data_IF_810761585541
#
_entry.id   IF_810761585541
#
_cell.length_a   1.000
_cell.length_b   1.000
_cell.length_c   1.000
_cell.angle_alpha   90.00
_cell.angle_beta   90.00
_cell.angle_gamma   90.00
#
_symmetry.space_group_name_H-M   'P 1'
#
loop_
_entity.id
_entity.type
_entity.pdbx_description
1 polymer ?
#
# COMPACT_ATOMS: atom_id res chain seq x y z
N UNK A 1 18.41 -10.23 6.04
CA UNK A 1 16.99 -9.29 5.72
C UNK A 1 17.27 -7.64 5.75
N UNK A 2 16.74 -6.94 4.60
CA UNK A 2 16.77 -5.95 4.72
C UNK A 2 16.00 -5.15 5.94
N UNK A 3 16.94 -4.20 6.64
CA UNK A 3 16.46 -3.34 7.32
C UNK A 3 16.53 -2.03 6.98
N UNK A 4 15.52 -1.21 7.02
CA UNK A 4 15.08 0.38 7.26
C UNK A 4 16.26 0.83 8.30
N UNK A 5 17.09 2.19 7.25
CA UNK A 5 17.70 3.11 9.32
C UNK A 5 16.73 3.62 9.55
N UNK A 6 17.08 4.34 10.57
CA UNK A 6 15.89 5.34 11.01
C UNK A 6 15.51 6.53 10.04
N UNK A 7 17.03 6.91 9.44
CA UNK A 7 16.78 7.64 8.38
C UNK A 7 15.35 7.52 7.13
N UNK A 8 15.43 6.09 6.84
CA UNK A 8 14.70 5.94 5.58
C UNK A 8 13.31 5.92 6.22
N UNK A 9 13.40 5.18 7.23
CA UNK A 9 11.70 5.11 8.07
C UNK A 9 11.19 6.39 8.19
N UNK A 10 11.97 7.44 8.62
CA UNK A 10 11.86 8.92 8.76
C UNK A 10 11.09 9.12 7.32
N UNK A 11 11.98 9.16 6.28
CA UNK A 11 11.89 9.70 5.25
C UNK A 11 10.62 8.88 4.50
N UNK A 12 9.91 7.76 4.74
CA UNK A 12 8.65 7.27 4.43
C UNK A 12 8.05 7.45 5.05
N UNK A 13 7.86 7.89 6.58
CA UNK A 13 6.93 8.38 7.21
C UNK A 13 6.77 9.87 6.55
N UNK A 14 7.31 10.49 5.84
CA UNK A 14 7.47 11.94 5.90
C UNK A 14 6.70 11.79 4.63
N UNK A 15 6.96 11.21 3.42
CA UNK A 15 6.15 10.56 2.15
C UNK A 15 4.77 10.48 2.45
N UNK A 16 4.57 9.49 3.14
CA UNK A 16 2.92 9.12 3.78
C UNK A 16 2.49 10.02 3.98
N UNK A 17 2.49 11.18 4.97
CA UNK A 17 2.08 12.25 5.83
C UNK A 17 2.04 13.42 4.55
N UNK A 18 2.90 13.67 3.04
CA UNK A 18 2.63 14.59 2.36
C UNK A 18 2.04 13.52 1.21
N UNK A 19 1.80 12.66 1.25
CA UNK A 19 0.92 12.11 0.29
C UNK A 19 -0.73 12.23 0.84
N UNK A 20 -0.86 11.84 2.24
CA UNK A 20 -2.10 12.52 2.36
C UNK A 20 -2.27 13.97 2.19
N UNK A 21 -1.83 14.89 2.81
CA UNK A 21 -1.55 16.66 2.66
C UNK A 21 -2.16 16.74 0.90
N UNK A 22 -1.70 15.85 0.27
CA UNK A 22 -1.16 16.60 -1.01
C UNK A 22 -2.89 16.00 -1.70
N UNK A 23 -3.23 14.56 -1.23
CA UNK A 23 -4.41 13.96 -1.90
C UNK A 23 -5.90 14.53 -1.50
N UNK A 24 -6.14 14.66 -0.20
CA UNK A 24 -6.69 15.44 0.78
C UNK A 24 -6.44 17.22 0.91
N UNK A 25 -6.75 17.83 0.31
CA UNK A 25 -6.56 19.44 0.98
C UNK A 25 -6.68 19.72 1.94
N UNK A 26 -7.19 21.22 2.39
CA UNK A 26 -7.61 21.51 3.86
C UNK A 26 -8.91 21.56 4.31
N UNK A 27 -9.74 21.77 2.50
CA UNK A 27 -10.72 22.54 2.29
C UNK A 27 -11.62 20.83 2.07
N UNK A 28 -10.92 19.85 1.88
CA UNK A 28 -11.36 18.48 1.78
C UNK A 28 -12.71 18.41 2.61
N UNK A 29 -13.86 18.00 1.82
CA UNK A 29 -15.18 18.07 2.80
C UNK A 29 -14.74 16.63 3.61
N UNK A 30 -16.24 17.44 4.76
CA UNK A 30 -15.59 16.22 6.32
C UNK A 30 -14.44 16.50 7.24
N UNK A 31 -13.98 17.13 7.01
CA UNK A 31 -12.62 17.87 7.92
C UNK A 31 -11.59 16.47 7.83
N UNK A 32 -11.92 15.51 6.46
CA UNK A 32 -11.12 14.31 6.46
C UNK A 32 -9.60 14.50 6.15
N UNK A 33 -8.68 15.45 5.95
CA UNK A 33 -7.48 15.46 6.38
C UNK A 33 -7.14 16.09 7.93
N UNK A 34 -7.84 16.70 8.28
CA UNK A 34 -7.80 16.82 9.79
C UNK A 34 -7.83 15.59 10.74
N UNK A 35 -8.86 14.85 10.17
CA UNK A 35 -9.23 13.61 11.04
C UNK A 35 -7.81 12.31 10.84
N UNK A 36 -7.52 12.37 9.57
CA UNK A 36 -6.58 11.60 8.85
C UNK A 36 -5.15 11.85 9.66
N UNK A 37 -5.18 12.78 9.39
CA UNK A 37 -3.14 13.24 10.19
C UNK A 37 -3.74 13.13 11.33
N UNK A 38 -4.93 13.53 12.92
CA UNK A 38 -5.44 13.30 13.63
C UNK A 38 -4.39 11.14 13.67
N UNK A 39 -5.34 10.79 13.07
CA UNK A 39 -5.17 9.49 12.97
C UNK A 39 -3.23 9.17 12.61
N UNK A 40 -2.99 9.47 12.06
CA UNK A 40 -1.86 8.86 11.45
C UNK A 40 -0.66 9.42 12.66
N UNK A 41 -0.89 10.84 13.35
CA UNK A 41 -0.39 10.59 14.28
C UNK A 41 -0.32 9.96 15.76
N UNK A 42 -1.56 9.91 16.19
CA UNK A 42 -1.85 8.95 16.58
C UNK A 42 -0.68 7.31 17.16
N UNK A 43 -0.64 6.87 15.61
CA UNK A 43 -0.19 5.96 15.35
C UNK A 43 1.14 5.56 14.66
N UNK A 44 1.72 7.03 14.66
CA UNK A 44 2.89 7.37 14.12
C UNK A 44 4.13 6.84 14.44
N UNK A 45 4.51 6.35 16.02
CA UNK A 45 5.67 5.62 16.62
C UNK A 45 4.86 3.70 15.94
N UNK A 46 4.03 3.30 16.15
CA UNK A 46 3.51 1.82 15.68
C UNK A 46 3.90 1.81 14.33
N UNK A 47 2.93 2.65 13.50
CA UNK A 47 3.21 2.82 12.20
C UNK A 47 4.85 2.40 11.59
N UNK A 48 5.61 3.39 12.24
CA UNK A 48 7.09 3.54 11.63
C UNK A 48 8.04 1.71 11.77
N UNK A 49 7.32 1.59 12.86
CA UNK A 49 7.79 -0.12 13.65
C UNK A 49 7.16 -1.35 13.00
N UNK A 50 5.63 -1.17 12.50
CA UNK A 50 5.20 -2.14 12.29
C UNK A 50 5.88 -2.94 10.61
N UNK A 51 5.97 -4.33 10.81
CA UNK A 51 6.43 -4.67 9.61
C UNK A 51 4.94 -5.12 8.41
N UNK A 52 5.13 -5.21 7.21
CA UNK A 52 3.94 -5.27 6.56
C UNK A 52 3.70 -6.68 6.62
N UNK A 53 4.43 -7.95 6.74
CA UNK A 53 3.83 -8.95 7.40
C UNK A 53 4.72 -9.92 8.64
N UNK A 54 3.93 -11.35 8.82
CA UNK A 54 4.73 -11.76 10.04
C UNK A 54 5.95 -12.80 9.30
N UNK A 55 5.87 -12.83 8.41
CA UNK A 55 6.92 -13.95 7.75
C UNK A 55 7.77 -13.47 7.02
N UNK A 56 9.18 -14.05 7.29
CA UNK A 56 10.37 -13.32 6.31
C UNK A 56 10.40 -13.78 4.41
N UNK A 57 9.79 -14.49 4.15
CA UNK A 57 9.74 -15.17 2.76
C UNK A 57 7.81 -14.93 1.82
N UNK A 58 7.09 -13.67 3.02
CA UNK A 58 6.46 -13.21 2.49
C UNK A 58 6.96 -11.57 1.44
N UNK A 59 6.56 -10.67 2.28
CA UNK A 59 7.06 -9.64 2.07
C UNK A 59 7.35 -8.46 3.28
N UNK A 60 8.40 -7.90 2.86
CA UNK A 60 8.59 -6.61 3.83
C UNK A 60 8.62 -6.81 5.59
N UNK A 61 9.34 -8.34 6.06
CA UNK A 61 8.98 -8.62 7.19
C UNK A 61 9.90 -7.75 8.39
N UNK A 62 9.88 -6.39 8.25
CA UNK A 62 10.89 -5.83 8.93
C UNK A 62 10.26 -4.84 9.55
N UNK A 63 11.08 -3.56 10.49
CA UNK A 63 10.56 -2.46 10.92
C UNK A 63 10.12 -1.34 10.08
N UNK A 64 9.08 -0.96 9.88
CA UNK A 64 9.08 0.13 8.92
C UNK A 64 8.43 -0.32 7.73
N UNK A 65 8.26 -1.70 7.34
CA UNK A 65 8.16 -2.38 6.40
C UNK A 65 6.56 -2.34 6.07
N UNK A 66 5.70 -2.11 6.94
CA UNK A 66 4.12 -1.48 6.59
C UNK A 66 4.08 -0.10 5.80
N UNK A 67 5.08 0.64 6.01
CA UNK A 67 4.86 2.15 5.85
C UNK A 67 5.34 2.37 4.54
N UNK A 68 6.68 1.47 3.79
CA UNK A 68 7.61 1.09 2.56
C UNK A 68 6.24 0.45 1.36
N UNK A 69 5.83 -0.70 1.89
CA UNK A 69 4.31 -1.50 1.01
C UNK A 69 2.96 -0.27 1.10
N UNK A 70 2.53 0.25 1.84
CA UNK A 70 1.54 1.14 1.44
C UNK A 70 2.31 2.58 0.70
N UNK A 71 3.46 2.96 0.55
CA UNK A 71 3.34 3.50 -0.72
C UNK A 71 4.11 3.23 -2.12
N UNK A 72 4.44 1.71 -1.84
CA UNK A 72 4.48 1.25 -2.48
C UNK A 72 3.09 0.80 -3.64
N UNK A 73 1.64 0.71 -2.97
CA UNK A 73 0.81 0.33 -3.41
C UNK A 73 -0.01 1.80 -4.13
N UNK A 74 0.30 2.66 -3.35
CA UNK A 74 -0.26 3.86 -3.42
C UNK A 74 0.48 4.24 -4.93
N UNK A 75 1.43 4.13 -5.19
CA UNK A 75 2.07 4.60 -6.46
C UNK A 75 1.59 3.51 -7.85
N UNK A 76 1.84 2.15 -7.22
CA UNK A 76 1.13 1.10 -8.07
C UNK A 76 -0.01 1.23 -8.62
N UNK A 77 -1.22 1.53 -7.63
CA UNK A 77 -2.90 1.82 -7.91
C UNK A 77 -3.19 3.07 -8.91
N UNK A 78 -1.99 3.85 -8.89
CA UNK A 78 -2.41 5.15 -10.14
C UNK A 78 -1.72 4.59 -11.08
N UNK A 79 -0.86 3.60 -11.32
CA UNK A 79 -0.28 3.05 -13.13
C UNK A 79 -1.20 2.08 -13.50
N UNK A 80 -1.78 1.36 -12.52
CA UNK A 80 -2.81 0.25 -12.72
C UNK A 80 -3.96 0.87 -13.74
N UNK A 81 -4.85 1.87 -12.54
CA UNK A 81 -5.72 3.16 -12.95
C UNK A 81 -5.12 3.20 -14.57
N UNK A 82 -4.35 4.03 -14.40
CA UNK A 82 -4.11 4.38 -15.68
C UNK A 82 -3.68 3.60 -17.25
N UNK A 83 -3.36 2.05 -16.69
CA UNK A 83 -3.20 1.27 -17.45
C UNK A 83 -4.78 0.81 -17.80
N UNK A 84 -5.84 0.75 -17.26
CA UNK A 84 -7.45 0.46 -17.38
C UNK A 84 -7.98 1.36 -17.93
N UNK A 85 -7.58 2.89 -17.81
CA UNK A 85 -8.26 3.65 -17.91
C UNK A 85 -7.59 3.74 -19.93
N UNK A 86 -6.59 3.75 -19.81
CA UNK A 86 -6.19 3.83 -21.63
C UNK A 86 -6.42 2.81 -22.20
N UNK A 87 -6.85 1.65 -21.73
CA UNK A 87 -7.69 -0.19 -22.43
C UNK A 87 -8.93 0.29 -22.17
N UNK A 88 -9.68 1.01 -22.11
CA UNK A 88 -11.34 1.39 -21.97
C UNK A 88 -12.09 1.03 -20.89
N UNK A 89 -11.56 0.99 -19.82
CA UNK A 89 -11.94 0.50 -18.68
C UNK A 89 -13.12 1.13 -18.38
N UNK A 90 -14.44 1.63 -17.64
CA UNK A 90 -14.88 2.52 -16.85
C UNK A 90 -14.14 2.62 -14.99
N UNK A 91 -13.09 3.98 -15.45
CA UNK A 91 -12.49 4.20 -14.42
C UNK A 91 -12.97 6.06 -14.07
N UNK A 92 -14.65 6.05 -14.06
CA UNK A 92 -14.67 7.58 -13.96
C UNK A 92 -16.17 7.53 -13.22
N UNK A 93 -16.33 6.23 -12.30
CA UNK A 93 -17.76 6.43 -11.34
C UNK A 93 -16.79 5.92 -10.14
N UNK A 94 -15.68 6.21 -10.11
CA UNK A 94 -14.67 6.62 -8.75
C UNK A 94 -13.81 8.02 -9.17
N UNK A 95 -13.43 8.45 -8.19
CA UNK A 95 -12.02 9.23 -8.08
C UNK A 95 -11.33 8.86 -7.60
N UNK A 96 -9.58 9.11 -8.20
CA UNK A 96 -8.40 9.36 -7.80
C UNK A 96 -8.13 8.87 -5.92
N UNK A 97 -8.58 9.88 -5.54
CA UNK A 97 -8.56 10.30 -3.99
C UNK A 97 -9.27 9.05 -3.48
N UNK A 98 -10.31 8.75 -3.92
CA UNK A 98 -11.02 7.14 -3.35
C UNK A 98 -10.29 6.09 -3.54
N UNK A 99 -9.64 5.87 -4.29
CA UNK A 99 -8.47 4.76 -4.98
C UNK A 99 -7.35 5.29 -3.89
N UNK A 100 -6.72 6.06 -3.79
CA UNK A 100 -5.42 6.51 -3.02
C UNK A 100 -5.90 6.60 -1.66
N UNK A 101 -7.59 6.79 -1.19
CA UNK A 101 -7.74 6.54 0.25
C UNK A 101 -7.96 4.93 0.41
N UNK A 102 -8.62 4.34 -0.17
CA UNK A 102 -8.47 2.51 -0.27
C UNK A 102 -7.31 1.79 -0.29
N UNK A 103 -5.91 2.63 -1.16
CA UNK A 103 -4.70 1.73 -1.24
C UNK A 103 -3.80 1.98 0.32
N UNK A 104 -4.08 3.32 0.96
CA UNK A 104 -3.60 3.70 2.29
C UNK A 104 -3.95 3.26 3.25
N UNK A 105 -5.29 2.57 3.54
CA UNK A 105 -5.65 2.06 4.52
C UNK A 105 -6.05 0.70 4.63
N UNK A 106 -6.08 -0.11 3.27
CA UNK A 106 -6.68 -1.53 2.82
C UNK A 106 -6.06 -2.33 3.88
N UNK A 107 -4.40 -1.82 4.73
CA UNK A 107 -3.92 -2.79 5.24
C UNK A 107 -4.32 -2.02 6.58
N UNK A 108 -4.34 -1.29 7.06
CA UNK A 108 -4.44 -0.39 8.25
C UNK A 108 -4.89 -1.07 9.69
N UNK A 109 -5.46 -2.05 9.50
CA UNK A 109 -5.21 -3.29 10.94
C UNK A 109 -4.39 -3.54 10.96
N UNK A 110 -3.07 -3.87 10.20
CA UNK A 110 -1.59 -4.17 10.90
C UNK A 110 -1.17 -3.20 11.61
N UNK A 111 -1.77 -2.06 12.17
CA UNK A 111 -0.89 -1.45 13.12
C UNK A 111 -1.32 -1.96 14.79
N UNK A 112 -2.53 -2.88 14.95
CA UNK A 112 -3.06 -3.24 16.03
C UNK A 112 -4.43 -2.62 16.39
N UNK A 113 -4.59 -2.25 17.28
CA UNK A 113 -6.34 -1.85 18.14
C UNK A 113 -5.38 -0.42 18.87
N UNK A 114 -6.24 0.46 19.62
CA UNK A 114 -6.07 1.92 20.13
C UNK A 114 -4.94 2.11 21.12
N UNK A 115 -4.70 0.14 21.69
CA UNK A 115 -3.59 0.10 23.12
C UNK A 115 -2.45 -0.93 22.72
N UNK A 116 -2.44 -2.15 21.58
CA UNK A 116 -1.54 -2.50 21.76
C UNK A 116 -1.13 -3.14 19.66
N UNK A 117 0.17 -3.37 19.62
CA UNK A 117 0.41 -3.68 18.18
C UNK A 117 -0.10 -4.84 18.30
N UNK A 118 -0.61 -5.26 16.19
CA UNK A 118 -0.51 -6.13 15.81
C UNK A 118 0.12 -7.54 15.98
N UNK A 119 1.70 -6.67 15.54
CA UNK A 119 2.17 -8.12 15.66
C UNK A 119 3.39 -7.95 16.79
N UNK A 120 3.70 -8.66 17.37
CA UNK A 120 5.10 -8.88 18.49
C UNK A 120 5.69 -9.76 17.99
N UNK A 121 7.06 -9.35 18.12
CA UNK A 121 7.98 -10.63 17.52
C UNK A 121 7.95 -12.07 18.25
N UNK A 122 8.19 -12.90 17.78
CA UNK A 122 8.17 -14.22 17.94
C UNK A 122 9.31 -14.94 18.76
N UNK A 123 8.94 -15.10 20.45
CA UNK A 123 9.97 -15.68 20.92
C UNK A 123 10.53 -16.85 20.38
N UNK A 124 9.87 -17.98 19.75
CA UNK A 124 9.78 -18.97 19.71
C UNK A 124 11.01 -18.95 18.65
N UNK A 125 12.51 -19.60 18.61
CA UNK A 125 12.97 -19.73 18.00
C UNK A 125 13.43 -20.76 16.89
N UNK A 126 12.21 -21.75 17.00
CA UNK A 126 11.77 -22.64 16.05
C UNK A 126 11.09 -22.43 14.54
N UNK A 127 10.29 -21.27 15.30
CA UNK A 127 9.34 -20.96 14.31
C UNK A 127 10.13 -19.95 13.46
N UNK A 128 11.11 -19.14 13.82
CA UNK A 128 12.45 -17.76 13.45
C UNK A 128 12.64 -18.61 11.94
N UNK A 129 13.59 -19.75 12.74
CA UNK A 129 14.57 -20.43 12.28
C UNK A 129 13.76 -21.42 10.99
N UNK A 130 12.81 -22.41 11.09
CA UNK A 130 12.17 -23.02 10.54
C UNK A 130 11.03 -22.94 9.24
N UNK A 131 10.53 -21.32 9.50
CA UNK A 131 8.93 -21.21 9.44
C UNK A 131 9.33 -20.00 9.09
N UNK A 132 10.25 -18.67 9.24
CA UNK A 132 10.69 -17.43 8.77
C UNK A 132 9.89 -16.84 9.83
N UNK A 133 9.19 -17.22 10.61
CA UNK A 133 7.91 -16.65 11.75
C UNK A 133 8.91 -15.43 12.58
N UNK A 134 9.17 -14.29 11.88
CA UNK A 134 9.87 -12.96 12.64
C UNK A 134 9.31 -12.65 13.53
N UNK A 135 7.69 -12.71 12.88
CA UNK A 135 6.66 -11.70 13.74
C UNK A 135 5.26 -12.78 13.92
N UNK A 136 4.62 -12.38 15.25
CA UNK A 136 3.32 -13.56 15.33
C UNK A 136 2.04 -12.42 16.09
N UNK A 137 1.26 -12.55 15.48
CA UNK A 137 -0.12 -11.97 16.55
C UNK A 137 0.33 -12.01 17.56
N UNK A 138 0.12 -10.69 18.17
CA UNK A 138 -0.21 -10.35 19.13
C UNK A 138 -1.66 -10.55 19.91
N UNK A 139 -1.64 -11.50 21.13
CA UNK A 139 -2.49 -12.70 21.98
C UNK A 139 -3.41 -11.74 22.82
N UNK A 140 -2.93 -10.73 22.86
CA UNK A 140 -3.40 -9.84 24.01
C UNK A 140 -5.20 -8.78 23.54
N UNK A 141 -4.81 -8.68 22.06
CA UNK A 141 -6.22 -7.86 21.47
C UNK A 141 -6.24 -9.23 20.88
N UNK A 142 -8.07 -8.33 20.80
CA UNK A 142 -9.29 -9.43 19.85
C UNK A 142 -8.68 -9.59 18.78
N UNK A 143 -9.27 -10.96 18.48
CA UNK A 143 -9.34 -11.03 16.87
C UNK A 143 -9.91 -10.30 15.94
N UNK A 144 -9.59 -9.98 15.57
CA UNK A 144 -10.28 -9.00 13.74
C UNK A 144 -9.53 -9.12 12.76
N UNK A 145 -9.90 -9.90 11.34
CA UNK A 145 -9.39 -9.76 10.14
C UNK A 145 -8.42 -8.02 10.39
N UNK A 146 -7.59 -8.12 8.90
CA UNK A 146 -6.97 -6.94 9.38
C UNK A 146 -7.61 -6.01 8.66
N UNK A 147 -8.68 -5.85 7.19
CA UNK A 147 -9.59 -4.90 7.00
C UNK A 147 -10.88 -4.97 7.86
N UNK A 148 -11.33 -5.49 8.66
CA UNK A 148 -12.71 -5.33 9.70
C UNK A 148 -11.52 -4.09 11.11
N UNK A 149 -10.69 -4.95 11.00
CA UNK A 149 -10.02 -3.69 11.94
C UNK A 149 -9.46 -2.56 11.69
N UNK A 150 -9.10 -2.35 10.29
CA UNK A 150 -8.90 -1.33 9.60
C UNK A 150 -10.23 -0.19 9.25
N UNK A 151 -11.02 -0.66 9.34
CA UNK A 151 -12.69 -0.11 8.99
C UNK A 151 -13.13 0.09 10.17
N UNK A 152 -12.94 -0.28 11.56
CA UNK A 152 -12.96 -0.04 12.31
C UNK A 152 -12.26 1.49 13.43
N UNK A 153 -10.84 0.92 12.68
CA UNK A 153 -9.83 2.06 13.12
C UNK A 153 -10.73 3.26 12.37
N UNK A 154 -10.80 3.66 11.19
CA UNK A 154 -11.00 4.44 10.70
C UNK A 154 -12.67 5.21 11.17
N UNK A 155 -13.44 4.49 11.22
CA UNK A 155 -14.72 4.74 12.32
C UNK A 155 -14.13 5.58 13.71
N UNK A 156 -13.39 4.68 14.13
CA UNK A 156 -13.38 5.30 15.72
C UNK A 156 -12.96 6.92 15.38
N UNK A 157 -11.98 6.96 14.77
CA UNK A 157 -11.83 8.06 13.94
C UNK A 157 -12.42 9.63 13.81
N UNK A 158 -13.61 9.19 12.94
CA UNK A 158 -14.80 9.73 12.91
C UNK A 158 -14.49 10.00 11.01
N UNK A 159 -13.85 9.22 10.41
CA UNK A 159 -13.36 9.08 9.05
C UNK A 159 -14.42 8.52 8.53
N UNK A 160 -15.01 9.08 7.98
CA UNK A 160 -16.34 8.49 6.66
C UNK A 160 -15.69 8.35 5.70
N UNK A 161 -16.25 7.00 4.62
CA UNK A 161 -16.00 6.42 3.93
C UNK A 161 -17.15 6.49 2.89
N UNK A 162 -16.88 6.56 1.28
CA UNK A 162 -17.57 6.32 0.54
C UNK A 162 -18.24 5.07 0.73
N UNK A 163 -18.74 4.82 -0.72
CA UNK A 163 -19.18 3.60 -0.52
C UNK A 163 -17.89 3.04 -1.73
N UNK A 164 -17.64 3.13 -2.40
CA UNK A 164 -16.18 2.80 -3.46
C UNK A 164 -14.82 2.49 -2.38
N UNK A 165 -15.01 3.90 -1.63
CA UNK A 165 -13.35 3.24 -0.39
C UNK A 165 -13.56 1.88 0.10
N UNK A 166 -14.97 2.14 0.52
CA UNK A 166 -15.45 0.61 1.16
C UNK A 166 -15.48 -0.38 0.85
N UNK A 167 -15.56 -0.07 -0.53
CA UNK A 167 -15.42 -1.45 -1.43
C UNK A 167 -14.04 -1.79 -1.72
N UNK A 168 -13.30 -0.66 -1.88
CA UNK A 168 -11.84 -0.89 -2.14
C UNK A 168 -11.07 -1.53 -0.77
N UNK A 169 -11.78 -1.24 0.21
CA UNK A 169 -11.47 -1.84 1.76
C UNK A 169 -11.59 -3.29 1.62
N UNK A 170 -12.46 -3.26 1.60
CA UNK A 170 -13.38 -4.45 2.15
C UNK A 170 -13.30 -5.68 0.96
N UNK A 171 -13.05 -5.26 -0.11
CA UNK A 171 -12.35 -6.69 -1.20
C UNK A 171 -11.05 -6.34 -1.58
N UNK A 172 -10.20 -6.23 -0.71
CA UNK A 172 -8.56 -5.76 -1.27
C UNK A 172 -8.27 -7.13 -1.20
N UNK A 173 -8.27 -8.26 -0.51
CA UNK A 173 -7.87 -9.38 -0.23
C UNK A 173 -8.66 -10.76 -1.99
N UNK A 174 -9.53 -9.86 -2.58
CA UNK A 174 -10.10 -10.73 -3.92
C UNK A 174 -10.32 -11.75 -3.35
N UNK A 175 -10.21 -12.65 -4.31
CA UNK A 175 -10.67 -13.95 -3.51
C UNK A 175 -9.67 -15.15 -2.67
N UNK A 176 -8.79 -14.52 -2.75
CA UNK A 176 -8.32 -14.94 -1.03
C UNK A 176 -8.91 -15.14 -0.07
N UNK A 177 -10.25 -13.97 0.20
CA UNK A 177 -10.47 -13.91 1.55
C UNK A 177 -11.90 -14.72 0.63
N UNK A 178 -12.81 -15.98 0.70
CA UNK A 178 -14.01 -16.33 0.70
C UNK A 178 -14.73 -15.59 1.00
N UNK A 179 -15.07 -14.51 1.83
CA UNK A 179 -16.58 -14.08 1.98
C UNK A 179 -16.74 -12.95 0.71
N UNK A 180 -15.17 -12.66 -0.13
CA UNK A 180 -15.30 -12.03 -1.09
C UNK A 180 -15.77 -12.08 -2.69
N UNK A 181 -15.91 -13.50 -2.52
CA UNK A 181 -16.29 -14.72 -4.03
C UNK A 181 -18.01 -13.97 -4.26
N UNK A 182 -18.90 -13.93 -3.53
CA UNK A 182 -19.99 -12.98 -3.88
C UNK A 182 -19.92 -12.02 -4.87
N UNK A 183 -18.66 -11.28 -4.28
CA UNK A 183 -18.32 -9.84 -5.02
C UNK A 183 -18.10 -10.20 -6.37
N UNK A 184 -17.21 -11.07 -6.27
CA UNK A 184 -16.15 -11.18 -7.86
C UNK A 184 -16.36 -11.96 -8.36
N UNK A 185 -17.73 -13.41 -8.64
CA UNK A 185 -17.91 -14.25 -9.33
C UNK A 185 -19.68 -14.29 -9.04
N UNK A 186 -19.95 -13.05 -9.13
CA UNK A 186 -21.26 -12.88 -10.24
C UNK A 186 -21.28 -12.91 -11.56
N UNK A 187 -22.61 -13.44 -11.41
CA UNK A 187 -22.84 -13.91 -12.90
C UNK A 187 -24.66 -13.01 -13.31
N UNK A 188 -25.13 -12.02 -12.79
CA UNK A 188 -26.12 -11.49 -12.41
C UNK A 188 -25.84 -9.99 -12.66
N UNK A 189 -26.32 -9.47 -14.27
CA UNK A 189 -25.87 -8.40 -14.23
C UNK A 189 -26.42 -7.46 -13.07
N UNK A 190 -27.63 -7.70 -12.44
CA UNK A 190 -27.98 -6.82 -11.24
C UNK A 190 -27.37 -6.81 -10.09
N UNK A 191 -26.43 -7.71 -9.43
CA UNK A 191 -26.00 -8.03 -8.73
C UNK A 191 -24.00 -8.20 -8.75
N UNK A 192 -23.32 -7.21 -9.86
CA UNK A 192 -22.36 -7.09 -10.12
C UNK A 192 -21.55 -6.02 -9.54
N UNK A 193 -20.76 -6.07 -8.97
CA UNK A 193 -19.93 -4.84 -9.15
C UNK A 193 -19.59 -3.50 -10.04
N UNK A 194 -19.91 -2.30 -9.93
CA UNK A 194 -19.95 -1.23 -10.92
C UNK A 194 -18.52 -0.40 -10.97
N UNK A 195 -18.12 -0.77 -10.13
CA UNK A 195 -17.34 0.25 -9.55
C UNK A 195 -15.47 -0.97 -9.47
N UNK A 196 -14.76 -0.34 -10.62
CA UNK A 196 -13.60 -1.12 -11.02
C UNK A 196 -12.66 -1.10 -9.35
N UNK A 197 -12.99 -0.32 -8.77
CA UNK A 197 -11.63 0.30 -7.19
C UNK A 197 -10.89 -1.06 -6.47
N UNK A 198 -11.98 -1.91 -6.58
CA UNK A 198 -11.36 -3.17 -6.01
C UNK A 198 -10.64 -4.44 -6.98
N UNK A 199 -10.77 -3.86 -7.76
CA UNK A 199 -9.89 -5.13 -8.94
C UNK A 199 -8.32 -4.02 -9.12
N UNK A 200 -8.59 -2.91 -9.42
CA UNK A 200 -7.66 -2.07 -9.29
C UNK A 200 -6.47 -1.89 -8.48
N UNK A 201 -7.12 -1.99 -6.63
CA UNK A 201 -6.79 -2.11 -5.67
C UNK A 201 -6.06 -3.64 -5.02
N UNK A 202 -6.69 -4.70 -5.60
CA UNK A 202 -6.45 -6.23 -5.32
C UNK A 202 -5.19 -6.54 -6.51
N UNK A 203 -4.91 -6.01 -7.64
CA UNK A 203 -4.13 -6.16 -8.59
C UNK A 203 -2.70 -5.29 -7.75
N UNK A 204 -2.83 -4.01 -7.86
CA UNK A 204 -1.49 -3.25 -7.06
C UNK A 204 -1.34 -3.96 -5.79
N UNK A 205 -1.56 -4.35 -4.54
CA UNK A 205 -1.65 -5.19 -3.64
C UNK A 205 -0.89 -6.38 -4.07
N UNK A 206 -1.42 -7.34 -5.15
CA UNK A 206 -0.92 -8.38 -5.08
C UNK A 206 0.51 -8.56 -6.08
N UNK A 207 0.82 -7.30 -6.93
CA UNK A 207 2.16 -6.73 -7.57
C UNK A 207 3.14 -6.24 -6.41
N UNK A 208 2.42 -5.55 -5.77
CA UNK A 208 3.71 -4.75 -4.98
C UNK A 208 4.03 -6.31 -4.05
N UNK A 209 2.94 -7.23 -3.26
CA UNK A 209 3.66 -8.46 -2.53
C UNK A 209 4.70 -9.45 -3.25
N UNK A 210 4.21 -9.70 -4.51
CA UNK A 210 5.65 -9.96 -5.42
C UNK A 210 6.42 -9.35 -5.81
N UNK A 211 6.64 -8.33 -6.21
CA UNK A 211 8.03 -7.60 -6.33
C UNK A 211 8.59 -7.18 -5.05
N UNK A 212 8.12 -7.30 -3.84
CA UNK A 212 8.76 -7.37 -2.89
C UNK A 212 9.37 -8.49 -2.12
N UNK A 213 8.59 -10.07 -2.63
CA UNK A 213 9.10 -10.91 -2.45
C UNK A 213 10.46 -11.30 -3.36
N UNK A 214 10.03 -11.02 -4.66
CA UNK A 214 11.23 -11.45 -5.86
C UNK A 214 12.50 -10.20 -5.17
N UNK A 215 12.28 -9.03 -4.53
CA UNK A 215 13.41 -8.06 -4.22
C UNK A 215 14.26 -9.33 -3.14
N UNK A 216 13.56 -9.76 -2.02
CA UNK A 216 13.42 -10.12 -1.26
C UNK A 216 14.67 -11.40 -1.68
N UNK A 217 14.22 -12.52 -2.26
CA UNK A 217 14.18 -14.00 -2.68
C UNK A 217 15.63 -13.68 -3.69
N UNK A 218 16.19 -12.84 -4.36
CA UNK A 218 17.25 -12.17 -4.93
C UNK A 218 18.50 -11.35 -4.12
N UNK A 219 18.04 -11.26 -2.99
CA UNK A 219 18.89 -10.56 -2.11
C UNK A 219 19.10 -9.18 -2.71
N UNK A 220 18.04 -8.73 -3.63
CA UNK A 220 18.45 -7.21 -4.06
C UNK A 220 17.96 -6.05 -3.18
N UNK A 221 18.67 -6.19 -2.10
CA UNK A 221 17.83 -4.71 -1.21
C UNK A 221 18.93 -3.66 -1.48
N UNK A 222 19.61 -3.24 -2.24
CA UNK A 222 20.14 -1.91 -2.94
C UNK A 222 19.96 -1.68 -4.42
N UNK A 223 19.06 -1.64 -5.06
CA UNK A 223 19.43 -2.19 -6.90
C UNK A 223 17.89 -0.57 -6.69
N UNK A 224 17.47 -0.07 -6.14
CA UNK A 224 16.69 0.87 -6.19
C UNK A 224 17.29 2.43 -6.75
N UNK A 225 18.59 2.63 -5.86
CA UNK A 225 19.35 4.01 -5.66
C UNK A 225 20.01 3.68 -7.37
N UNK A 226 20.36 2.18 -7.64
CA UNK A 226 21.75 2.09 -8.90
C UNK A 226 20.71 2.50 -10.34
N UNK A 227 19.52 2.09 -10.42
CA UNK A 227 18.50 1.91 -11.09
C UNK A 227 17.94 3.32 -11.66
N UNK A 228 17.41 3.88 -10.59
CA UNK A 228 17.20 5.47 -10.91
C UNK A 228 18.22 6.26 -11.50
N UNK A 229 19.71 5.87 -11.01
CA UNK A 229 20.75 6.89 -11.13
C UNK A 229 21.09 6.03 -12.97
N UNK A 230 21.04 5.16 -13.20
CA UNK A 230 21.67 4.37 -14.81
C UNK A 230 20.43 4.84 -15.48
N UNK A 231 19.03 4.93 -14.99
CA UNK A 231 17.67 5.41 -15.85
C UNK A 231 17.93 6.87 -16.09
N UNK A 232 18.44 7.90 -14.97
CA UNK A 232 18.49 8.96 -15.37
C UNK A 232 20.15 9.36 -16.09
N UNK A 233 20.80 8.26 -16.00
CA UNK A 233 22.24 8.78 -17.04
C UNK A 233 21.41 8.07 -18.23
N UNK A 234 20.36 7.49 -18.79
CA UNK A 234 20.47 6.97 -20.23
C UNK A 234 19.25 8.17 -20.30
N UNK A 235 18.52 8.87 -19.67
CA UNK A 235 18.05 9.76 -20.42
C UNK A 235 18.69 10.59 -20.59
N UNK A 236 19.79 11.17 -20.13
CA UNK A 236 20.73 12.34 -20.10
C UNK A 236 20.94 12.07 -21.04
N UNK A 237 21.71 10.87 -21.73
CA UNK A 237 22.45 10.07 -22.90
C UNK A 237 21.41 10.57 -24.00
N UNK A 238 20.24 10.06 -24.11
CA UNK A 238 19.08 10.10 -24.88
C UNK A 238 18.48 11.05 -25.22
N UNK A 239 18.83 12.38 -24.41
CA UNK A 239 18.83 13.95 -24.79
C UNK A 239 19.76 14.37 -25.33
N UNK A 240 20.75 14.52 -24.82
CA UNK A 240 22.47 14.75 -25.39
C UNK A 240 22.47 14.25 -27.16
N UNK A 241 21.69 12.64 -27.16
CA UNK A 241 22.07 11.85 -28.26
C UNK A 241 20.80 13.03 -29.29
N UNK A 242 19.85 12.88 -29.17
CA UNK A 242 19.29 13.69 -30.15
C UNK A 242 19.12 15.13 -30.20
N UNK A 243 19.87 16.09 -29.26
CA UNK A 243 20.09 16.75 -29.56
C UNK A 243 21.48 17.18 -30.24
N UNK A 244 22.55 16.53 -30.46
CA UNK A 244 23.44 16.43 -31.22
C UNK A 244 22.92 15.91 -32.92
N UNK A 245 21.50 14.92 -33.07
CA UNK A 245 21.42 14.43 -34.23
C UNK A 245 20.54 16.15 -34.73
N UNK A 246 19.94 16.71 -33.95
CA UNK A 246 19.25 17.69 -34.46
C UNK A 246 19.98 19.08 -34.69
N UNK A 247 21.20 19.03 -34.11
CA UNK A 247 22.37 19.87 -34.18
C UNK A 247 23.45 19.30 -35.43
N UNK A 248 23.20 18.08 -36.33
CA UNK A 248 23.53 17.75 -37.25
C UNK A 248 23.20 17.69 -38.88
N UNK A 249 21.57 17.24 -38.63
CA UNK A 249 20.87 17.07 -39.41
C UNK A 249 19.66 18.08 -39.87
N UNK A 250 19.34 19.00 -39.16
CA UNK A 250 18.86 20.46 -38.82
C UNK A 250 17.23 19.97 -39.17
N UNK A 251 16.33 19.63 -37.76
CA UNK A 251 15.00 19.92 -37.51
C UNK A 251 14.67 20.80 -36.13
#
# INVERSE_FOLDING_TARGET
>A
MKELTPEQIQENWNKLIQLVKDTFPEDYPDNRREKLLKMYHYFEERMCLTPASGKEHFHNAHPGGYVEHILHITDFVQQIHDVWSRNGATVDNFTVEELIFAALHHDLGKVGNLAEDNYIHNDSDWHRKNQGMIYKHNPRIEYMTITDRAIWILQHFGIKMTENEYLGLRLTDGLYEEANKTYYVNWSKDNQLKTNIAYILHQADMMASKIEYDQWARGDHDIKVEKEVEVQKKTEQSKAANQAFKELFGE
#
